data_IF_002976802867
#
_entry.id   IF_002976802867
#
_cell.length_a   1.000
_cell.length_b   1.000
_cell.length_c   1.000
_cell.angle_alpha   90.00
_cell.angle_beta   90.00
_cell.angle_gamma   90.00
#
_symmetry.space_group_name_H-M   'P 1'
#
loop_
_entity.id
_entity.type
_entity.pdbx_description
1 polymer ?
#
# COMPACT_ATOMS: atom_id res chain seq x y z
N UNK A 1 -57.84 -14.14 28.30
CA UNK A 1 -56.57 -13.93 29.00
C UNK A 1 -57.09 -12.47 28.84
N UNK A 2 -56.19 -12.32 30.53
CA UNK A 2 -56.67 -11.01 31.03
C UNK A 2 -55.77 -10.42 30.49
N UNK A 3 -55.64 -8.40 30.37
CA UNK A 3 -55.49 -7.79 29.89
C UNK A 3 -53.78 -7.96 30.81
N UNK A 4 -53.94 -7.83 31.96
CA UNK A 4 -52.64 -8.36 33.01
C UNK A 4 -51.77 -9.31 32.60
N UNK A 5 -52.36 -10.18 32.29
CA UNK A 5 -51.48 -11.75 31.89
C UNK A 5 -50.71 -11.17 30.65
N UNK A 6 -51.46 -9.96 29.99
CA UNK A 6 -50.64 -9.71 28.65
C UNK A 6 -48.99 -8.64 28.99
N UNK A 7 -49.82 -7.95 30.01
CA UNK A 7 -48.71 -7.19 30.68
C UNK A 7 -47.68 -7.66 31.00
N UNK A 8 -47.37 -8.62 32.13
CA UNK A 8 -46.69 -9.93 32.30
C UNK A 8 -45.80 -10.32 31.40
N UNK A 9 -46.65 -10.99 30.38
CA UNK A 9 -45.68 -11.67 29.25
C UNK A 9 -44.72 -10.67 28.62
N UNK A 10 -45.36 -9.69 28.53
CA UNK A 10 -44.58 -8.76 27.30
C UNK A 10 -43.28 -8.06 28.51
N UNK A 11 -43.70 -7.59 29.43
CA UNK A 11 -42.59 -7.02 30.74
C UNK A 11 -41.24 -7.73 30.74
N UNK A 12 -41.92 -9.18 30.88
CA UNK A 12 -40.88 -10.73 31.10
C UNK A 12 -40.00 -10.39 29.86
N UNK A 13 -40.80 -10.76 28.70
CA UNK A 13 -39.99 -10.75 27.26
C UNK A 13 -39.10 -9.57 27.21
N UNK A 14 -39.22 -8.47 27.16
CA UNK A 14 -38.55 -7.11 27.00
C UNK A 14 -37.65 -7.34 28.00
N UNK A 15 -37.82 -7.51 29.45
CA UNK A 15 -36.60 -7.82 30.69
C UNK A 15 -35.80 -8.90 30.08
N UNK A 16 -36.02 -9.91 29.17
CA UNK A 16 -35.11 -10.94 28.87
C UNK A 16 -34.32 -10.61 27.83
N UNK A 17 -34.72 -9.94 26.77
CA UNK A 17 -34.21 -9.60 25.52
C UNK A 17 -33.57 -8.20 25.77
N UNK A 18 -33.72 -7.85 26.44
CA UNK A 18 -32.87 -6.37 27.45
C UNK A 18 -31.25 -7.16 28.51
N UNK A 19 -31.56 -7.90 29.26
CA UNK A 19 -30.82 -8.97 29.54
C UNK A 19 -29.68 -10.03 28.82
N UNK A 20 -30.57 -10.13 27.65
CA UNK A 20 -29.68 -11.03 26.31
C UNK A 20 -28.93 -10.38 25.39
N UNK A 21 -28.86 -8.91 25.45
CA UNK A 21 -28.30 -8.22 24.49
C UNK A 21 -27.54 -7.43 25.62
N UNK A 22 -27.62 -7.20 27.19
CA UNK A 22 -26.51 -6.73 27.54
C UNK A 22 -25.43 -7.61 28.44
N UNK A 23 -26.06 -9.51 27.94
CA UNK A 23 -24.93 -10.29 27.86
C UNK A 23 -24.14 -10.44 26.86
N UNK A 24 -24.90 -10.88 25.67
CA UNK A 24 -23.99 -10.60 23.91
C UNK A 24 -22.84 -9.38 24.19
N UNK A 25 -23.55 -8.00 24.81
CA UNK A 25 -22.44 -7.16 25.07
C UNK A 25 -20.82 -7.42 25.39
N UNK A 26 -21.32 -8.13 26.66
CA UNK A 26 -19.89 -8.28 27.12
C UNK A 26 -18.89 -9.79 26.82
N UNK A 27 -19.63 -10.42 25.52
CA UNK A 27 -18.59 -11.21 24.91
C UNK A 27 -17.77 -10.55 24.15
N UNK A 28 -16.01 -10.91 24.92
CA UNK A 28 -15.03 -10.16 24.13
C UNK A 28 -14.97 -11.07 23.04
N UNK A 29 -15.28 -10.06 21.87
CA UNK A 29 -14.76 -10.47 20.50
C UNK A 29 -13.41 -10.33 20.29
N UNK A 30 -12.48 -11.17 20.53
CA UNK A 30 -11.20 -11.47 20.11
C UNK A 30 -11.06 -11.98 18.02
N UNK A 31 -10.92 -10.38 17.61
CA UNK A 31 -10.25 -10.79 16.17
C UNK A 31 -9.07 -11.14 16.20
N UNK A 32 -8.44 -11.78 17.16
CA UNK A 32 -7.02 -12.09 16.38
C UNK A 32 -6.53 -12.90 17.74
N UNK A 33 -6.52 -14.25 17.38
CA UNK A 33 -6.18 -15.16 19.05
C UNK A 33 -5.21 -14.49 20.14
N UNK A 34 -5.56 -14.48 21.58
CA UNK A 34 -5.00 -13.61 22.40
C UNK A 34 -3.91 -13.46 22.52
N UNK A 35 -2.84 -14.35 21.70
CA UNK A 35 -1.21 -14.80 22.20
C UNK A 35 -0.54 -14.80 20.78
N UNK A 36 -1.15 -14.06 19.84
CA UNK A 36 -0.45 -13.98 18.52
C UNK A 36 1.00 -12.60 18.36
N UNK A 37 1.67 -12.31 17.95
CA UNK A 37 2.31 -11.43 17.49
C UNK A 37 1.85 -10.75 16.00
N UNK A 38 2.19 -9.71 15.54
CA UNK A 38 1.93 -9.04 14.41
C UNK A 38 2.60 -8.28 13.94
N UNK A 39 3.10 -9.21 12.61
CA UNK A 39 4.42 -8.18 11.61
C UNK A 39 3.32 -7.02 11.04
N UNK A 40 3.49 -5.63 10.97
CA UNK A 40 2.73 -4.94 10.21
C UNK A 40 3.54 -3.72 9.55
N UNK A 41 2.77 -4.24 8.54
CA UNK A 41 3.87 -2.93 7.54
C UNK A 41 2.87 -1.72 7.39
N UNK A 42 3.71 -0.72 7.14
CA UNK A 42 2.77 0.13 6.99
C UNK A 42 3.49 1.79 6.46
N UNK A 43 3.59 2.53 5.13
CA UNK A 43 4.24 3.30 4.92
C UNK A 43 3.25 4.55 3.66
N UNK A 44 3.83 5.60 3.46
CA UNK A 44 3.33 6.00 2.42
C UNK A 44 4.32 6.26 1.59
N UNK A 45 4.03 5.91 0.14
CA UNK A 45 5.25 6.28 -0.41
C UNK A 45 5.33 7.33 -1.52
N UNK A 46 5.52 8.10 -1.50
CA UNK A 46 5.70 9.14 -3.20
C UNK A 46 6.59 8.58 -4.28
N UNK A 47 5.94 7.73 -5.68
CA UNK A 47 6.75 7.53 -6.27
C UNK A 47 6.77 8.25 -7.41
N UNK A 48 7.83 8.12 -8.49
CA UNK A 48 8.02 8.80 -9.64
C UNK A 48 7.10 8.62 -10.84
N UNK A 49 6.11 9.22 -11.58
CA UNK A 49 5.79 9.38 -12.41
C UNK A 49 6.39 8.32 -13.59
N UNK A 50 6.37 7.85 -14.32
CA UNK A 50 6.62 7.66 -15.65
C UNK A 50 6.04 8.01 -16.57
N UNK A 51 6.69 8.80 -17.75
CA UNK A 51 6.25 8.97 -19.12
C UNK A 51 5.97 7.75 -20.12
N UNK A 52 4.79 7.24 -19.73
CA UNK A 52 4.43 6.23 -21.38
C UNK A 52 4.17 7.58 -22.75
N UNK A 53 5.70 7.64 -23.52
CA UNK A 53 5.24 8.44 -24.63
C UNK A 53 5.14 7.26 -26.06
N UNK A 54 4.30 7.62 -26.75
CA UNK A 54 3.88 6.62 -28.17
C UNK A 54 3.70 7.63 -29.51
N UNK A 55 3.82 7.15 -29.92
CA UNK A 55 3.46 8.00 -31.47
C UNK A 55 2.50 7.70 -32.01
N UNK A 56 1.17 8.66 -32.38
CA UNK A 56 0.07 8.40 -33.17
C UNK A 56 0.23 7.94 -34.16
N UNK A 57 -0.61 7.00 -35.01
CA UNK A 57 -0.27 6.41 -36.55
C UNK A 57 -1.82 7.98 -36.59
N UNK A 58 -1.14 7.80 -38.52
CA UNK A 58 -1.69 8.87 -39.13
C UNK A 58 -3.29 8.99 -38.95
N UNK A 59 -3.86 7.77 -38.99
CA UNK A 59 -5.42 7.82 -38.78
C UNK A 59 -5.73 8.31 -37.06
N UNK A 60 -5.00 7.98 -36.46
CA UNK A 60 -5.39 8.53 -35.09
C UNK A 60 -5.26 9.91 -35.08
N UNK A 61 -4.21 10.05 -35.38
CA UNK A 61 -4.18 11.61 -35.88
C UNK A 61 -4.97 12.92 -36.38
N UNK A 62 -5.24 12.29 -37.63
CA UNK A 62 -5.94 12.73 -38.65
C UNK A 62 -7.62 12.98 -37.37
N UNK A 63 -8.04 12.16 -36.90
CA UNK A 63 -9.10 11.94 -35.88
C UNK A 63 -9.09 12.71 -34.64
N UNK A 64 -8.29 13.36 -34.60
CA UNK A 64 -8.10 14.72 -33.77
C UNK A 64 -7.84 16.40 -34.06
N UNK A 65 -8.40 16.92 -33.35
CA UNK A 65 -8.91 18.79 -34.02
C UNK A 65 -7.52 19.02 -33.93
N UNK A 66 -7.58 20.01 -35.14
CA UNK A 66 -6.28 20.79 -35.91
C UNK A 66 -5.18 21.29 -35.11
N UNK A 67 -6.10 21.68 -33.52
CA UNK A 67 -4.90 21.71 -32.73
C UNK A 67 -4.65 21.22 -31.72
N UNK A 68 -4.90 19.89 -31.65
CA UNK A 68 -4.67 19.08 -30.83
C UNK A 68 -4.27 17.52 -31.36
N UNK A 69 -3.60 18.25 -32.76
CA UNK A 69 -2.80 17.00 -33.87
C UNK A 69 -1.69 17.20 -32.99
N UNK A 70 -0.69 16.03 -32.44
CA UNK A 70 0.75 15.61 -31.79
C UNK A 70 1.41 14.40 -32.55
N UNK A 71 2.27 14.69 -32.93
CA UNK A 71 3.17 13.21 -33.28
C UNK A 71 3.00 12.47 -32.07
N UNK A 72 3.74 12.52 -31.12
CA UNK A 72 3.90 12.10 -29.82
C UNK A 72 2.55 12.38 -28.80
N UNK A 73 2.12 11.61 -27.94
CA UNK A 73 1.58 11.59 -26.89
C UNK A 73 2.30 10.88 -25.97
N UNK A 74 2.47 11.49 -25.08
CA UNK A 74 2.93 11.26 -23.29
C UNK A 74 1.97 11.25 -22.38
N UNK A 75 1.61 10.14 -22.18
CA UNK A 75 0.85 10.06 -20.67
C UNK A 75 1.53 9.64 -19.21
N UNK A 76 1.45 10.28 -18.73
CA UNK A 76 1.91 10.05 -17.00
C UNK A 76 1.29 9.39 -16.27
N UNK A 77 1.96 8.30 -15.92
CA UNK A 77 1.37 7.14 -14.98
C UNK A 77 1.70 7.02 -13.69
N UNK A 78 1.60 6.82 -12.43
CA UNK A 78 2.78 6.50 -11.38
C UNK A 78 3.18 5.48 -11.52
N UNK A 79 3.89 5.04 -11.00
CA UNK A 79 4.57 3.40 -11.20
C UNK A 79 4.02 2.59 -10.09
N UNK A 80 3.76 1.39 -10.32
CA UNK A 80 3.10 0.15 -9.80
C UNK A 80 4.44 -0.68 -8.79
N UNK A 81 4.13 -1.29 -7.98
CA UNK A 81 4.96 -2.03 -7.30
C UNK A 81 4.59 -3.46 -6.91
N UNK A 82 5.16 -4.67 -6.62
CA UNK A 82 5.41 -5.54 -6.25
C UNK A 82 5.20 -5.69 -4.64
N UNK A 83 4.90 -5.88 -4.32
CA UNK A 83 4.77 -6.25 -2.52
C UNK A 83 4.89 -7.61 -1.87
N UNK A 84 6.14 -8.28 -1.72
CA UNK A 84 6.14 -9.67 -1.30
C UNK A 84 6.38 -9.77 -0.05
N UNK A 85 6.00 -10.23 0.92
CA UNK A 85 6.56 -11.00 2.27
C UNK A 85 6.19 -12.23 2.75
N UNK A 86 8.00 -12.68 2.79
CA UNK A 86 8.00 -14.24 3.10
C UNK A 86 8.47 -13.98 4.82
N UNK A 87 7.81 -15.21 5.10
CA UNK A 87 8.28 -15.47 6.19
C UNK A 87 8.61 -16.55 6.84
N UNK A 88 9.50 -17.11 7.11
CA UNK A 88 10.08 -18.46 7.70
C UNK A 88 10.42 -19.41 6.18
N UNK A 89 11.02 -18.60 5.58
CA UNK A 89 11.17 -19.15 3.73
C UNK A 89 9.41 -19.74 3.18
N UNK A 90 8.53 -19.16 3.71
CA UNK A 90 6.83 -19.09 2.95
C UNK A 90 6.65 -17.85 2.90
N UNK A 91 6.03 -17.77 1.47
CA UNK A 91 5.16 -16.32 1.40
C UNK A 91 4.19 -16.37 2.03
N UNK A 92 3.94 -15.48 2.53
CA UNK A 92 2.86 -15.11 3.31
C UNK A 92 1.60 -14.04 2.51
N UNK A 93 2.35 -12.93 2.15
CA UNK A 93 1.55 -12.02 1.18
C UNK A 93 2.31 -12.12 -0.43
N UNK A 94 1.19 -11.86 -1.54
CA UNK A 94 1.97 -10.81 -2.30
C UNK A 94 0.68 -9.89 -3.13
N UNK A 95 1.03 -8.72 -3.13
CA UNK A 95 0.24 -8.13 -4.28
C UNK A 95 1.14 -6.90 -4.77
N UNK A 96 0.11 -6.58 -5.96
CA UNK A 96 0.88 -5.00 -6.64
C UNK A 96 -0.22 -3.99 -5.77
N UNK A 97 0.75 -3.15 -5.80
CA UNK A 97 0.44 -1.76 -4.97
C UNK A 97 0.24 -0.64 -6.21
N UNK A 98 -0.25 0.09 -6.21
CA UNK A 98 -0.83 1.35 -6.82
C UNK A 98 -1.06 2.92 -6.54
N UNK A 99 -0.86 3.84 -7.50
CA UNK A 99 -1.10 4.93 -6.58
C UNK A 99 -2.85 4.82 -6.77
N UNK A 100 -3.31 5.53 -5.51
CA UNK A 100 -4.98 5.68 -5.01
C UNK A 100 -5.12 6.73 -6.18
N UNK A 101 -6.69 6.77 -6.07
CA UNK A 101 -7.22 8.05 -6.63
C UNK A 101 -7.74 7.58 -8.18
N UNK A 102 -9.00 8.24 -8.55
CA UNK A 102 -9.69 8.33 -9.70
C UNK A 102 -8.36 8.40 -11.03
N UNK A 103 -6.97 9.37 -10.61
CA UNK A 103 -6.31 9.34 -12.22
C UNK A 103 -5.07 8.67 -11.50
N UNK A 104 -5.08 8.28 -10.29
CA UNK A 104 -3.73 7.09 -9.93
C UNK A 104 -2.18 7.89 -9.53
N UNK A 105 -2.88 9.01 -9.20
CA UNK A 105 -2.05 10.59 -8.86
C UNK A 105 -1.52 10.30 -7.16
N UNK A 106 -2.58 9.36 -6.47
CA UNK A 106 -1.98 9.98 -4.98
C UNK A 106 -0.50 9.18 -4.99
N UNK A 107 0.10 9.22 -3.67
CA UNK A 107 1.22 8.55 -3.26
C UNK A 107 0.89 6.66 -3.54
N UNK A 108 1.54 5.81 -3.03
CA UNK A 108 1.25 4.59 -2.49
C UNK A 108 1.16 4.31 -1.16
N UNK A 109 0.12 3.26 -1.02
CA UNK A 109 -0.01 3.55 0.25
C UNK A 109 -0.16 1.72 0.42
N UNK A 110 1.10 1.36 1.60
CA UNK A 110 1.08 -0.29 1.84
C UNK A 110 0.59 0.06 3.38
N UNK A 111 -0.65 -1.21 3.95
CA UNK A 111 -0.93 -1.32 5.30
C UNK A 111 -1.32 -2.94 4.67
N UNK A 112 -0.36 -3.50 5.67
CA UNK A 112 -1.02 -4.83 5.53
C UNK A 112 -0.53 -5.54 7.00
N UNK A 113 -0.61 -6.61 7.57
CA UNK A 113 -0.71 -7.11 9.20
C UNK A 113 -1.32 -8.47 9.20
N UNK A 114 -0.15 -9.17 9.29
CA UNK A 114 0.71 -10.15 9.71
C UNK A 114 0.12 -10.82 10.94
N UNK A 115 -0.69 -12.18 11.50
CA UNK A 115 -0.73 -12.92 12.61
C UNK A 115 0.35 -13.66 12.99
N UNK A 116 1.73 -13.81 13.80
CA UNK A 116 2.57 -14.44 13.29
C UNK A 116 2.70 -15.54 15.34
N UNK A 117 3.02 -16.71 15.12
CA UNK A 117 3.08 -17.07 16.62
C UNK A 117 4.31 -15.94 17.19
N UNK A 118 4.13 -16.06 18.54
CA UNK A 118 5.53 -15.54 19.15
C UNK A 118 6.47 -16.66 19.20
N UNK A 119 7.63 -15.81 19.06
CA UNK A 119 9.35 -16.99 18.79
C UNK A 119 10.13 -15.84 17.83
N UNK A 120 10.77 -16.56 17.31
CA UNK A 120 12.04 -16.20 16.22
C UNK A 120 11.58 -16.56 15.18
N UNK A 121 11.49 -15.48 13.94
CA UNK A 121 10.67 -15.61 12.58
C UNK A 121 11.77 -14.61 12.08
N UNK A 122 12.42 -15.31 10.85
CA UNK A 122 13.22 -14.84 9.52
C UNK A 122 12.26 -13.97 8.37
N UNK A 123 12.19 -12.84 8.65
CA UNK A 123 11.40 -12.25 7.82
C UNK A 123 12.05 -11.41 6.51
N UNK A 124 11.61 -11.43 5.59
CA UNK A 124 11.88 -10.52 4.09
C UNK A 124 11.12 -10.31 3.45
N UNK A 125 10.94 -8.84 3.52
CA UNK A 125 9.86 -8.09 2.60
C UNK A 125 11.02 -7.24 1.60
N UNK A 126 10.13 -7.53 0.37
CA UNK A 126 10.39 -7.16 -0.71
C UNK A 126 9.00 -6.08 -1.50
N UNK A 127 9.54 -5.28 -1.63
CA UNK A 127 9.31 -3.67 -2.61
C UNK A 127 9.23 -3.94 -3.38
N UNK A 128 8.98 -3.89 -5.07
CA UNK A 128 10.08 -3.81 -6.05
C UNK A 128 9.17 -3.49 -7.00
N UNK A 129 9.51 -2.46 -8.06
CA UNK A 129 9.01 -1.58 -8.87
C UNK A 129 8.09 -2.50 -10.37
N UNK A 130 7.23 -2.50 -11.00
CA UNK A 130 6.94 -3.69 -12.06
C UNK A 130 7.54 -2.84 -13.25
N UNK A 131 8.00 -3.22 -13.81
CA UNK A 131 8.52 -2.92 -15.29
C UNK A 131 9.83 -2.19 -14.86
N UNK A 132 10.61 -2.94 -14.18
CA UNK A 132 11.92 -2.07 -13.83
C UNK A 132 12.97 -3.07 -15.03
N UNK A 133 12.27 -4.14 -15.55
CA UNK A 133 13.62 -5.05 -16.59
C UNK A 133 13.80 -4.24 -17.54
N UNK A 134 12.82 -3.54 -17.86
CA UNK A 134 13.22 -2.99 -19.18
C UNK A 134 13.94 -1.54 -19.25
N UNK A 135 15.03 -2.21 -18.40
CA UNK A 135 16.34 -1.37 -18.77
C UNK A 135 16.57 -0.36 -20.20
N UNK A 136 17.39 0.63 -20.28
CA UNK A 136 17.48 1.31 -21.67
C UNK A 136 18.06 0.25 -22.17
N UNK A 137 18.40 -0.31 -23.67
CA UNK A 137 18.99 -0.77 -24.86
C UNK A 137 19.19 0.98 -24.94
N UNK A 138 20.45 1.12 -24.13
CA UNK A 138 21.38 2.47 -24.96
C UNK A 138 22.08 2.21 -26.12
N UNK A 139 21.50 2.36 -27.33
CA UNK A 139 21.90 2.35 -28.87
C UNK A 139 20.94 3.25 -29.57
N UNK A 140 21.67 4.18 -30.64
CA UNK A 140 21.65 5.26 -31.36
C UNK A 140 21.41 6.58 -31.15
N UNK A 141 22.68 7.27 -30.66
CA UNK A 141 22.30 8.02 -31.78
C UNK A 141 21.77 9.03 -32.02
N UNK A 142 21.00 9.98 -31.53
CA UNK A 142 19.92 10.62 -32.73
C UNK A 142 20.02 12.74 -32.05
N UNK A 143 20.44 13.48 -32.16
CA UNK A 143 20.52 14.81 -32.57
C UNK A 143 19.52 14.98 -32.00
N UNK A 144 18.61 15.59 -30.77
CA UNK A 144 17.66 16.41 -29.66
C UNK A 144 18.19 17.53 -29.14
N UNK A 145 17.89 18.87 -29.81
CA UNK A 145 17.65 19.65 -28.37
C UNK A 145 17.70 19.59 -27.45
N UNK A 146 18.38 20.22 -26.05
CA UNK A 146 17.88 19.76 -24.52
C UNK A 146 16.73 20.39 -24.56
N UNK A 147 15.32 19.11 -24.21
CA UNK A 147 14.10 19.55 -23.35
C UNK A 147 14.66 20.45 -22.44
N UNK A 148 14.37 21.81 -22.40
CA UNK A 148 14.24 22.82 -20.68
C UNK A 148 14.13 21.25 -19.41
N UNK A 149 15.39 21.13 -18.80
CA UNK A 149 15.59 21.26 -17.38
C UNK A 149 14.41 22.19 -16.59
N UNK A 150 13.08 22.11 -16.53
CA UNK A 150 12.28 22.73 -15.49
C UNK A 150 13.40 23.26 -14.30
N UNK A 151 13.88 24.40 -14.38
CA UNK A 151 14.76 24.62 -12.97
C UNK A 151 13.86 24.17 -11.62
N UNK A 152 14.71 23.78 -10.42
CA UNK A 152 13.78 23.36 -9.55
C UNK A 152 13.75 24.88 -8.80
N UNK A 153 12.50 24.52 -8.72
CA UNK A 153 11.94 26.61 -7.60
C UNK A 153 12.73 26.40 -6.33
N UNK A 154 13.41 27.27 -6.38
CA UNK A 154 14.14 27.26 -4.91
C UNK A 154 13.24 27.53 -3.81
N UNK A 155 13.82 27.31 -2.86
CA UNK A 155 12.96 27.12 -1.47
C UNK A 155 11.56 26.40 -0.88
N UNK A 156 11.24 24.82 -1.86
CA UNK A 156 10.65 23.44 -1.07
C UNK A 156 11.88 22.54 -1.29
N UNK A 157 12.65 22.56 -0.44
CA UNK A 157 13.16 20.98 -0.11
C UNK A 157 12.17 20.06 -0.26
N UNK A 158 12.16 19.01 -1.47
CA UNK A 158 11.24 17.83 -1.10
C UNK A 158 11.32 16.77 -0.35
N UNK A 159 10.44 17.46 0.80
CA UNK A 159 10.70 16.48 1.62
C UNK A 159 9.61 15.16 1.23
N UNK A 160 10.98 13.95 1.57
CA UNK A 160 10.35 12.91 0.92
C UNK A 160 11.25 12.25 -0.67
N UNK A 161 12.45 11.95 -0.23
CA UNK A 161 12.97 10.98 -1.65
C UNK A 161 12.13 10.05 -2.53
N UNK A 162 12.43 10.34 -3.71
CA UNK A 162 11.58 9.13 -4.31
C UNK A 162 12.18 7.82 -4.20
N UNK A 163 11.01 6.87 -4.02
CA UNK A 163 11.07 5.80 -3.38
C UNK A 163 12.37 4.84 -4.60
N UNK A 164 13.09 4.01 -4.24
CA UNK A 164 14.12 3.61 -5.29
C UNK A 164 13.08 2.17 -5.63
N UNK A 165 13.64 1.77 -6.74
CA UNK A 165 12.92 0.63 -7.57
C UNK A 165 12.87 -0.47 -7.21
N UNK A 166 13.97 -1.08 -6.12
CA UNK A 166 13.87 -2.08 -5.08
C UNK A 166 14.09 -1.88 -4.01
N UNK A 167 13.24 -2.17 -3.15
CA UNK A 167 13.60 -2.30 -1.39
C UNK A 167 13.19 -3.75 -0.73
N UNK A 168 14.22 -3.80 0.02
CA UNK A 168 13.98 -5.27 0.31
C UNK A 168 15.03 -5.11 1.80
N UNK A 169 13.96 -5.46 2.64
CA UNK A 169 14.55 -6.04 4.25
C UNK A 169 14.50 -7.43 4.53
N UNK A 170 15.57 -8.06 5.07
CA UNK A 170 15.86 -9.32 5.39
C UNK A 170 16.52 -9.43 6.74
N UNK A 171 15.54 -9.55 7.69
CA UNK A 171 15.70 -9.76 9.64
C UNK A 171 15.50 -10.70 9.74
N UNK A 172 15.78 -10.95 11.08
CA UNK A 172 15.51 -12.29 11.93
C UNK A 172 14.47 -11.24 13.11
N UNK A 173 13.78 -11.42 13.60
CA UNK A 173 12.70 -11.06 14.10
C UNK A 173 12.34 -11.22 15.63
N UNK A 174 12.42 -11.12 16.86
CA UNK A 174 12.16 -11.84 18.20
C UNK A 174 10.70 -11.57 18.58
N UNK A 175 9.46 -12.12 18.23
CA UNK A 175 8.31 -11.56 18.59
C UNK A 175 7.58 -12.40 20.23
N UNK A 176 7.55 -11.35 20.87
CA UNK A 176 6.72 -11.58 22.04
C UNK A 176 5.56 -11.99 21.99
N UNK A 177 4.39 -12.29 23.00
CA UNK A 177 2.97 -12.13 22.98
C UNK A 177 2.87 -10.61 22.81
N UNK A 178 1.75 -10.74 21.76
CA UNK A 178 1.06 -9.53 21.46
C UNK A 178 1.51 -8.54 20.98
N UNK A 179 3.28 -8.82 20.65
CA UNK A 179 3.64 -7.88 20.36
C UNK A 179 3.73 -7.42 18.79
N UNK A 180 3.91 -6.21 18.65
CA UNK A 180 3.75 -5.27 17.15
C UNK A 180 4.59 -4.88 16.64
N UNK A 181 5.31 -5.42 15.88
CA UNK A 181 6.66 -5.15 14.89
C UNK A 181 6.53 -4.05 13.85
N UNK A 182 6.54 -3.18 13.52
CA UNK A 182 5.72 -2.33 12.24
C UNK A 182 7.52 -2.12 11.28
N UNK A 183 7.04 -2.59 9.95
CA UNK A 183 8.06 -2.23 9.18
C UNK A 183 7.09 -1.24 8.09
N UNK A 184 8.51 -0.26 7.99
CA UNK A 184 8.10 1.13 7.22
C UNK A 184 8.97 1.46 6.80
N UNK A 185 8.36 2.21 5.78
CA UNK A 185 9.51 3.10 4.54
C UNK A 185 10.52 4.16 5.53
N UNK A 186 11.41 4.45 5.74
CA UNK A 186 12.73 5.33 6.03
C UNK A 186 12.99 6.15 4.95
N UNK A 187 12.55 7.48 4.34
CA UNK A 187 12.48 8.16 3.76
C UNK A 187 14.24 8.78 3.39
N UNK A 188 14.95 8.70 4.29
CA UNK A 188 16.46 9.36 4.68
C UNK A 188 17.88 8.36 4.43
N UNK A 189 17.08 6.96 4.71
CA UNK A 189 17.89 5.94 4.69
C UNK A 189 17.62 5.67 3.61
N UNK A 190 16.74 5.73 2.87
CA UNK A 190 16.02 5.13 1.22
C UNK A 190 15.97 3.39 1.42
N UNK A 191 15.43 3.03 3.23
CA UNK A 191 15.46 1.69 2.91
C UNK A 191 13.93 1.26 3.96
N UNK A 192 13.97 0.27 3.71
CA UNK A 192 12.79 -0.73 4.78
C UNK A 192 13.90 -0.73 6.38
N UNK A 193 13.10 -0.88 7.28
CA UNK A 193 13.10 -0.45 8.61
C UNK A 193 12.14 -1.36 9.36
N UNK A 194 12.66 -2.21 10.20
CA UNK A 194 11.64 -2.69 11.30
C UNK A 194 12.25 -2.44 12.51
N UNK A 195 10.82 -1.80 13.27
CA UNK A 195 11.05 -1.13 14.75
C UNK A 195 9.51 -1.31 15.52
N UNK A 196 10.04 -1.29 16.92
CA UNK A 196 8.58 -1.71 17.56
C UNK A 196 7.96 0.04 17.52
N UNK A 197 6.19 -0.05 17.11
CA UNK A 197 5.64 1.48 17.64
C UNK A 197 5.84 1.85 18.56
N UNK A 198 6.50 3.06 19.07
CA UNK A 198 6.28 4.07 19.88
C UNK A 198 5.04 4.01 20.42
#
# INVERSE_FOLDING_TARGET
MSRALRMVVGGALALGVVLGIGSLTRLEYTATPADRAELRLAWRARVPRVEECRRLTRAEREALPVHMRREVVCEGRVSSYRLEIVVDGTVRHRSVVEGAGARGDRPLYVFEALALEPGRHAVRVAFERIGADAGPTASASGDRPPAEVSEPVPGRSPRGGTVPDRLVLEERLELGSREVVLVTYDADARALVAGRPD
#
